data_IF_925521628414
#
_entry.id   IF_925521628414
#
_cell.length_a   1.000
_cell.length_b   1.000
_cell.length_c   1.000
_cell.angle_alpha   90.00
_cell.angle_beta   90.00
_cell.angle_gamma   90.00
#
_symmetry.space_group_name_H-M   'P 1'
#
loop_
_entity.id
_entity.type
_entity.pdbx_description
1 polymer ?
#
# COMPACT_ATOMS: atom_id res chain seq x y z
N UNK A 1 15.44 -15.35 -6.45
CA UNK A 1 14.01 -14.64 -7.05
C UNK A 1 14.44 -13.11 -7.01
N UNK A 2 14.40 -12.57 -8.31
CA UNK A 2 14.54 -11.17 -8.80
C UNK A 2 13.12 -10.25 -8.36
N UNK A 3 13.36 -9.29 -7.57
CA UNK A 3 12.18 -8.76 -6.88
C UNK A 3 11.93 -8.43 -8.64
N UNK A 4 9.75 -8.16 -8.49
CA UNK A 4 9.50 -7.72 -9.79
C UNK A 4 9.76 -6.19 -10.10
N UNK A 5 9.87 -5.75 -11.30
CA UNK A 5 9.74 -4.66 -11.66
C UNK A 5 8.82 -4.29 -11.88
N UNK A 6 8.27 -2.77 -11.34
CA UNK A 6 7.15 -2.38 -10.72
C UNK A 6 7.18 -0.52 -11.72
N UNK A 7 6.15 -0.55 -12.35
CA UNK A 7 6.43 0.54 -12.86
C UNK A 7 5.81 1.88 -12.15
N UNK A 8 7.06 2.76 -12.13
CA UNK A 8 7.09 4.05 -10.89
C UNK A 8 6.87 5.31 -11.50
N UNK A 9 5.91 6.44 -11.25
CA UNK A 9 6.16 7.62 -11.37
C UNK A 9 6.27 8.47 -10.01
N UNK A 10 7.37 8.75 -9.69
CA UNK A 10 7.75 9.56 -8.61
C UNK A 10 7.35 8.72 -7.55
N UNK A 11 6.59 9.31 -6.54
CA UNK A 11 6.32 8.09 -5.38
C UNK A 11 5.15 7.64 -5.79
N UNK A 12 4.30 7.35 -6.67
CA UNK A 12 3.29 6.60 -6.96
C UNK A 12 3.88 5.20 -8.23
N UNK A 13 2.93 4.16 -7.67
CA UNK A 13 3.56 2.74 -8.32
C UNK A 13 2.20 2.21 -8.81
N UNK A 14 1.70 1.90 -9.79
CA UNK A 14 0.92 1.17 -10.41
C UNK A 14 1.08 0.09 -10.61
N UNK A 15 0.06 -0.61 -9.87
CA UNK A 15 -0.09 -2.97 -10.31
C UNK A 15 -1.37 -2.80 -11.12
N UNK A 16 -1.45 -3.98 -11.89
CA UNK A 16 -2.31 -4.60 -12.10
C UNK A 16 -2.68 -5.87 -10.84
N UNK A 17 -3.74 -6.44 -11.01
CA UNK A 17 -4.53 -7.12 -10.21
C UNK A 17 -3.47 -8.41 -9.44
N UNK A 18 -2.72 -8.76 -10.78
CA UNK A 18 -1.67 -9.92 -10.41
C UNK A 18 -0.52 -9.55 -9.64
N UNK A 19 -0.09 -8.70 -10.62
CA UNK A 19 1.15 -7.54 -9.61
C UNK A 19 0.91 -7.44 -8.42
N UNK A 20 -0.60 -7.42 -7.73
CA UNK A 20 -1.09 -6.91 -6.42
C UNK A 20 -0.80 -8.03 -5.37
N UNK A 21 -1.59 -9.26 -5.97
CA UNK A 21 -1.58 -10.83 -5.88
C UNK A 21 -0.07 -11.11 -5.67
N UNK A 22 0.85 -10.60 -6.22
CA UNK A 22 2.58 -11.21 -6.49
C UNK A 22 3.13 -10.62 -5.38
N UNK A 23 2.83 -9.01 -4.71
CA UNK A 23 3.07 -8.52 -4.09
C UNK A 23 2.62 -9.28 -2.48
N UNK A 24 1.28 -9.31 -2.38
CA UNK A 24 0.75 -9.67 -1.16
C UNK A 24 1.92 -11.05 -0.54
N UNK A 25 1.49 -12.19 -2.10
CA UNK A 25 2.05 -13.68 -1.70
C UNK A 25 3.56 -13.09 -1.58
N UNK A 26 4.68 -12.42 -2.17
CA UNK A 26 6.15 -12.20 -1.68
C UNK A 26 6.06 -11.79 -0.39
N UNK A 27 4.97 -11.37 1.04
CA UNK A 27 5.14 -11.07 1.97
C UNK A 27 4.49 -11.92 3.11
N UNK A 28 5.42 -11.97 4.18
CA UNK A 28 4.93 -12.38 5.25
C UNK A 28 4.75 -11.61 6.75
N UNK A 29 4.06 -12.02 7.79
CA UNK A 29 4.14 -11.27 8.97
C UNK A 29 4.53 -12.21 10.05
N UNK A 30 5.49 -11.87 11.04
CA UNK A 30 5.75 -12.25 11.92
C UNK A 30 6.29 -11.17 12.99
N UNK A 31 5.75 -11.33 14.29
CA UNK A 31 5.58 -10.77 15.47
C UNK A 31 5.47 -9.07 15.54
N UNK A 32 4.18 -9.06 14.56
CA UNK A 32 4.12 -7.42 14.47
C UNK A 32 4.88 -6.66 12.98
N UNK A 33 5.75 -7.49 12.27
CA UNK A 33 6.85 -7.19 11.15
C UNK A 33 6.16 -7.64 10.30
N UNK A 34 5.73 -7.12 9.32
CA UNK A 34 5.53 -7.09 7.90
C UNK A 34 6.98 -7.27 6.82
N UNK A 35 7.46 -8.28 6.08
CA UNK A 35 8.55 -8.05 5.50
C UNK A 35 8.43 -8.94 4.21
N UNK A 36 9.66 -9.05 3.08
CA UNK A 36 9.25 -9.60 2.24
C UNK A 36 10.48 -11.41 2.36
N UNK A 37 9.62 -12.45 1.90
CA UNK A 37 10.06 -13.88 2.06
C UNK A 37 11.74 -13.76 0.95
N UNK A 38 12.07 -14.83 1.62
CA UNK A 38 14.12 -14.90 1.30
C UNK A 38 13.45 -16.29 0.93
N UNK A 39 14.37 -16.20 0.16
CA UNK A 39 14.53 -17.50 -0.91
C UNK A 39 14.92 -18.74 0.58
N UNK A 40 14.98 -19.76 0.61
CA UNK A 40 15.25 -20.82 1.57
C UNK A 40 14.74 -21.06 2.83
N UNK A 41 14.07 -19.58 3.27
CA UNK A 41 13.49 -19.86 4.33
C UNK A 41 12.51 -20.71 4.41
N UNK A 42 11.61 -21.15 5.82
CA UNK A 42 10.77 -21.43 5.87
C UNK A 42 9.54 -20.59 6.62
N UNK A 43 8.76 -20.74 6.29
CA UNK A 43 7.21 -19.79 6.39
C UNK A 43 6.35 -21.03 7.04
N UNK A 44 5.51 -20.05 8.40
CA UNK A 44 3.92 -21.23 8.79
C UNK A 44 3.05 -19.85 7.65
N UNK A 45 2.09 -20.97 7.69
CA UNK A 45 1.02 -20.89 7.01
C UNK A 45 -0.15 -19.61 7.38
N UNK A 46 0.04 -18.96 9.09
CA UNK A 46 0.02 -17.88 9.74
C UNK A 46 0.62 -17.08 9.48
N UNK A 47 1.60 -17.05 8.50
CA UNK A 47 2.22 -15.68 8.12
C UNK A 47 2.18 -15.00 6.47
N UNK A 48 1.01 -15.60 6.13
CA UNK A 48 0.57 -15.27 4.96
C UNK A 48 0.09 -13.72 5.06
N UNK A 49 -0.04 -12.73 4.34
CA UNK A 49 -0.41 -11.66 4.11
C UNK A 49 -1.46 -11.60 2.68
N UNK A 50 -2.52 -10.85 3.62
CA UNK A 50 -3.77 -10.49 2.85
C UNK A 50 -3.72 -8.70 2.90
N UNK A 51 -4.89 -8.32 2.22
CA UNK A 51 -5.02 -7.09 2.37
C UNK A 51 -5.29 -6.38 3.49
N UNK A 52 -6.25 -7.60 4.46
CA UNK A 52 -6.36 -7.07 5.99
C UNK A 52 -5.09 -6.89 6.64
N UNK A 53 -4.03 -7.85 6.45
CA UNK A 53 -2.93 -8.10 7.05
C UNK A 53 -2.07 -6.58 6.90
N UNK A 54 -2.09 -6.16 5.66
CA UNK A 54 -1.37 -5.00 5.44
C UNK A 54 -2.01 -3.80 6.08
N UNK A 55 -3.41 -3.60 5.67
CA UNK A 55 -4.28 -2.69 6.54
C UNK A 55 -3.57 -1.53 7.63
N UNK A 56 -2.86 -3.08 8.66
CA UNK A 56 -2.19 -2.66 10.27
C UNK A 56 -0.91 -1.82 9.89
N UNK A 57 -0.37 -1.55 8.50
CA UNK A 57 0.86 -0.98 8.30
C UNK A 57 0.62 0.08 6.91
N UNK A 58 -0.68 0.35 6.68
CA UNK A 58 -1.02 1.71 5.66
C UNK A 58 -0.95 2.71 6.41
N UNK A 59 -0.76 4.40 5.93
CA UNK A 59 -0.88 5.43 6.92
C UNK A 59 -2.59 5.52 5.96
N UNK A 60 -2.92 5.32 5.20
CA UNK A 60 -3.72 5.46 4.92
C UNK A 60 -4.19 4.75 3.31
N UNK A 61 -5.63 4.09 3.37
CA UNK A 61 -5.93 3.33 2.30
C UNK A 61 -7.16 3.39 1.92
N UNK A 62 -7.68 3.01 0.15
CA UNK A 62 -9.06 3.05 -0.05
C UNK A 62 -8.95 1.83 -0.53
N UNK A 63 -10.09 0.95 -0.29
CA UNK A 63 -9.84 -0.50 -0.42
C UNK A 63 -11.02 -1.03 -0.74
N UNK A 64 -11.76 -1.87 -1.82
CA UNK A 64 -13.70 -3.04 -2.00
C UNK A 64 -13.08 -3.68 -1.01
N UNK A 65 -12.04 -4.45 -0.37
CA UNK A 65 -11.84 -5.62 -0.18
C UNK A 65 -11.91 -5.17 1.52
N UNK A 66 -11.32 -4.37 2.16
CA UNK A 66 -10.93 -3.68 3.75
C UNK A 66 -11.99 -2.31 3.31
N UNK A 67 -12.73 -2.28 4.72
CA UNK A 67 -13.47 -1.32 5.07
C UNK A 67 -12.35 0.19 5.66
N UNK A 68 -11.96 1.01 5.06
CA UNK A 68 -11.13 1.73 5.65
C UNK A 68 -11.72 3.47 6.02
N UNK A 69 -10.91 4.13 6.86
CA UNK A 69 -12.03 5.28 7.26
C UNK A 69 -11.77 6.76 6.58
N UNK A 70 -11.62 6.84 5.23
CA UNK A 70 -11.57 8.10 4.71
C UNK A 70 -12.06 9.39 5.04
N UNK A 71 -13.08 9.19 5.98
CA UNK A 71 -13.46 10.54 6.74
C UNK A 71 -12.81 10.75 7.59
N UNK A 72 -12.55 10.41 8.47
CA UNK A 72 -11.88 10.10 9.68
C UNK A 72 -10.54 10.36 9.34
N UNK A 73 -9.84 9.56 8.37
CA UNK A 73 -8.39 10.19 8.23
C UNK A 73 -8.13 11.86 7.22
N UNK A 74 -9.63 11.97 6.47
CA UNK A 74 -9.01 13.77 6.11
C UNK A 74 -9.76 14.42 7.31
N UNK A 75 -10.18 14.14 8.63
CA UNK A 75 -10.40 15.45 9.89
C UNK A 75 -9.37 14.92 10.39
N UNK A 76 -8.24 13.58 10.57
CA UNK A 76 -6.99 14.01 11.28
C UNK A 76 -6.29 14.51 10.46
N UNK A 77 -6.21 14.66 9.53
CA UNK A 77 -5.23 15.76 8.74
C UNK A 77 -5.48 16.75 8.32
N UNK A 78 -6.56 17.42 9.38
CA UNK A 78 -7.15 19.05 9.42
C UNK A 78 -8.09 19.18 7.98
N UNK A 79 -8.39 18.49 7.03
CA UNK A 79 -9.19 19.01 5.63
C UNK A 79 -10.03 18.65 5.64
N UNK A 80 -10.89 19.48 5.00
CA UNK A 80 -12.28 19.35 4.49
C UNK A 80 -12.79 18.64 3.08
N UNK A 81 -13.63 18.12 2.40
CA UNK A 81 -13.80 17.81 1.62
C UNK A 81 -15.57 17.90 1.04
N UNK A 82 -16.01 17.40 -0.14
CA UNK A 82 -17.73 17.20 -0.47
C UNK A 82 -17.61 16.43 -0.99
N UNK A 83 -16.66 15.23 -1.63
CA UNK A 83 -16.57 14.20 -1.90
C UNK A 83 -15.56 12.88 -1.62
N UNK A 84 -16.24 11.58 -1.45
CA UNK A 84 -15.11 10.69 -1.12
C UNK A 84 -13.84 10.50 -2.11
N UNK A 85 -14.35 10.80 -3.57
CA UNK A 85 -12.84 11.34 -4.42
C UNK A 85 -12.00 12.85 -3.95
N UNK A 86 -12.83 13.49 -3.56
CA UNK A 86 -12.04 14.97 -3.33
C UNK A 86 -10.96 14.71 -1.81
N UNK A 87 -11.99 13.88 -0.77
CA UNK A 87 -11.66 13.34 0.27
C UNK A 87 -10.22 12.98 0.09
N UNK A 88 -9.82 11.28 -0.86
CA UNK A 88 -9.44 11.08 -1.25
C UNK A 88 -7.81 11.44 -1.91
N UNK A 89 -8.26 12.02 -2.98
CA UNK A 89 -7.48 13.43 -3.52
C UNK A 89 -6.47 13.86 -2.93
N UNK A 90 -6.81 14.86 -1.57
CA UNK A 90 -6.47 15.44 -0.18
C UNK A 90 -5.75 14.72 0.42
N UNK A 91 -6.03 13.22 0.95
CA UNK A 91 -5.41 12.74 1.66
C UNK A 91 -3.66 12.53 0.58
N UNK A 92 -3.81 11.51 -0.20
CA UNK A 92 -3.15 11.56 -1.17
C UNK A 92 -1.77 12.70 -1.38
N UNK A 93 -2.64 13.44 -1.38
CA UNK A 93 -1.16 15.06 -2.06
C UNK A 93 -0.39 15.22 -0.48
N UNK A 94 -1.54 15.24 0.81
CA UNK A 94 -1.12 15.03 1.76
C UNK A 94 0.30 14.18 2.24
N UNK A 95 -0.13 13.06 2.03
CA UNK A 95 0.75 11.84 2.68
C UNK A 95 1.99 12.00 1.25
N UNK A 96 2.01 12.03 0.35
CA UNK A 96 3.01 12.36 -1.18
C UNK A 96 4.07 13.62 -0.88
N UNK A 97 3.11 14.44 -0.22
CA UNK A 97 3.86 15.99 -0.01
C UNK A 97 4.89 15.09 1.30
N UNK A 98 4.77 14.09 2.29
CA UNK A 98 5.22 13.94 3.28
C UNK A 98 6.53 12.95 2.77
N UNK A 99 6.63 12.67 1.61
CA UNK A 99 7.77 11.41 0.90
C UNK A 99 6.88 10.17 1.38
N UNK A 100 5.62 9.97 2.07
CA UNK A 100 5.00 8.20 1.66
C UNK A 100 5.07 8.22 0.10
N UNK A 101 4.60 6.75 -0.18
CA UNK A 101 4.56 6.15 -1.80
C UNK A 101 2.86 5.41 -1.82
N UNK A 102 2.27 5.90 -2.84
CA UNK A 102 0.99 5.25 -3.25
C UNK A 102 1.20 4.18 -3.99
N UNK A 103 0.45 3.36 -3.50
CA UNK A 103 0.11 1.74 -4.05
C UNK A 103 -0.83 1.94 -5.08
N UNK A 104 -1.14 1.84 -6.68
CA UNK A 104 -2.59 1.88 -7.11
C UNK A 104 -2.85 0.71 -7.44
N UNK A 105 -3.54 0.09 -7.27
CA UNK A 105 -4.38 -1.50 -8.05
C UNK A 105 -4.96 -1.02 -9.35
N UNK A 106 -5.00 -1.23 -9.95
CA UNK A 106 -5.96 -1.20 -11.94
C UNK A 106 -6.58 -2.58 -11.98
N UNK A 107 -7.62 -2.54 -13.02
CA UNK A 107 -7.73 -3.59 -13.57
C UNK A 107 -9.06 -4.51 -12.25
N UNK A 108 -9.58 -3.79 -11.60
CA UNK A 108 -10.23 -3.95 -10.38
C UNK A 108 -12.26 -3.42 -10.49
N UNK A 109 -12.78 -4.05 -9.99
CA UNK A 109 -14.22 -3.63 -10.33
C UNK A 109 -14.01 -2.39 -9.06
N UNK A 110 -13.51 -2.12 -8.00
CA UNK A 110 -13.62 -1.33 -7.15
C UNK A 110 -12.26 -0.63 -6.54
N UNK A 111 -11.53 0.51 -5.85
CA UNK A 111 -10.69 0.97 -5.82
C UNK A 111 -10.10 0.15 -4.78
N UNK A 112 -8.50 0.02 -4.88
CA UNK A 112 -7.65 -0.47 -4.14
C UNK A 112 -6.34 0.45 -4.36
N UNK A 113 -6.40 0.92 -3.54
CA UNK A 113 -5.19 2.25 -3.21
C UNK A 113 -4.45 2.15 -1.52
N UNK A 114 -3.14 2.09 -1.54
CA UNK A 114 -2.63 1.84 -0.51
C UNK A 114 -1.35 3.22 -0.11
N UNK A 115 -1.64 3.33 1.25
CA UNK A 115 -0.44 4.92 1.06
C UNK A 115 0.26 4.25 2.30
N UNK A 116 1.63 3.84 1.82
CA UNK A 116 3.25 3.53 2.68
C UNK A 116 4.00 4.95 2.84
N UNK A 117 4.47 4.19 3.77
CA UNK A 117 5.80 5.26 4.56
C UNK A 117 6.55 5.11 3.65
N UNK A 118 7.57 5.72 3.11
CA UNK A 118 8.91 5.37 2.32
C UNK A 118 9.49 4.32 2.28
N UNK A 119 10.20 4.08 4.11
CA UNK A 119 10.67 3.34 4.57
C UNK A 119 10.21 1.82 4.54
N UNK A 120 8.82 1.98 4.40
CA UNK A 120 8.36 0.41 4.84
C UNK A 120 8.30 0.11 3.24
N UNK A 121 7.64 0.98 2.04
CA UNK A 121 7.62 0.89 0.76
C UNK A 121 8.88 0.06 0.12
N UNK A 122 10.16 0.59 0.84
CA UNK A 122 11.53 0.48 0.54
C UNK A 122 11.92 -0.81 1.01
N UNK A 123 11.08 -1.39 1.76
CA UNK A 123 11.88 -2.54 2.61
C UNK A 123 11.00 -4.01 1.99
N UNK A 124 10.10 -3.38 1.58
CA UNK A 124 8.83 -4.46 0.31
C UNK A 124 9.36 -3.96 -1.16
N UNK A 125 10.31 -3.69 -1.16
CA UNK A 125 11.44 -3.85 -2.32
C UNK A 125 10.27 -2.89 -3.08
N UNK A 126 9.55 -2.33 -3.28
CA UNK A 126 8.80 -1.47 -4.03
C UNK A 126 9.82 0.04 -4.52
N UNK A 127 9.90 0.48 -5.44
CA UNK A 127 10.44 1.52 -6.18
C UNK A 127 10.11 2.43 -5.78
N UNK A 128 11.23 3.16 -4.34
CA UNK A 128 10.91 4.68 -4.19
C UNK A 128 11.83 5.56 -4.94
N UNK A 129 10.41 6.39 -5.46
CA UNK A 129 11.26 7.54 -6.96
C UNK A 129 11.80 8.02 -5.91
N UNK A 130 13.61 8.52 -5.69
CA UNK A 130 14.48 9.40 -5.41
C UNK A 130 13.96 10.59 -6.50
N UNK A 131 13.23 11.15 -5.15
CA UNK A 131 12.92 12.91 -6.34
C UNK A 131 14.26 13.83 -6.12
#
# INVERSE_FOLDING_TARGET
MNPPSWAADGSVITLDAAQWQILLDSLYERDHMLAIRQAGERYHRDEEVDAYTLSAYAEAFQSGDVEGDVWGTLEDIDETATTEEEAWAKITAFYLDRGCVLVRVTGLDEPEEWILAAEFAARLGLPVGNA
#
